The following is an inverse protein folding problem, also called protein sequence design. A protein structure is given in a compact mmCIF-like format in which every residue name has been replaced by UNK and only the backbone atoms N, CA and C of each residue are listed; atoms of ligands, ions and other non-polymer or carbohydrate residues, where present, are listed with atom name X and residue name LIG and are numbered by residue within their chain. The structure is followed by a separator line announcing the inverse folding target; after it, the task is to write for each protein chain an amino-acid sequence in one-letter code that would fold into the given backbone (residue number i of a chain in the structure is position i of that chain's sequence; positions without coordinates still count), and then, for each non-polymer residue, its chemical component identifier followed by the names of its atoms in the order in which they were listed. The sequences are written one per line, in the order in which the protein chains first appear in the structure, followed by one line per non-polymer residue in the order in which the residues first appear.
data_IF_329622170134
#
_entry.id   IF_329622170134
#
_cell.length_a   1.000
_cell.length_b   1.000
_cell.length_c   1.000
_cell.angle_alpha   90.00
_cell.angle_beta   90.00
_cell.angle_gamma   90.00
#
_symmetry.space_group_name_H-M   'P 1'
#
loop_
_entity.id
_entity.type
_entity.pdbx_description
1 polymer ?
#
# COMPACT_ATOMS: atom_id res chain seq x y z
N UNK A 1 -6.84 3.11 -30.49
CA UNK A 1 -5.91 3.86 -29.50
C UNK A 1 -5.00 2.89 -29.07
N UNK A 2 -3.66 2.93 -29.49
CA UNK A 2 -2.49 2.52 -28.72
C UNK A 2 -2.70 2.85 -27.43
N UNK A 3 -2.38 2.45 -26.35
CA UNK A 3 -1.81 2.89 -25.23
C UNK A 3 -0.16 3.52 -25.33
N UNK A 4 0.09 4.23 -24.56
CA UNK A 4 1.57 4.48 -24.19
C UNK A 4 1.31 3.71 -23.03
N UNK A 5 2.14 3.17 -22.79
CA UNK A 5 1.80 1.67 -21.47
C UNK A 5 1.86 2.30 -20.24
N UNK A 6 0.84 1.44 -19.55
CA UNK A 6 0.47 2.21 -17.80
C UNK A 6 1.97 1.78 -17.51
N UNK A 7 2.40 2.80 -16.70
CA UNK A 7 3.62 2.83 -16.00
C UNK A 7 4.48 1.67 -15.12
N UNK A 8 4.85 0.63 -15.42
CA UNK A 8 5.30 -0.59 -14.94
C UNK A 8 6.32 -0.41 -13.92
N UNK A 9 6.53 -0.90 -12.79
CA UNK A 9 7.56 -1.12 -12.08
C UNK A 9 8.26 0.51 -11.44
N UNK A 10 7.09 1.60 -11.49
CA UNK A 10 7.18 2.94 -11.16
C UNK A 10 6.64 3.14 -10.33
N UNK A 11 7.47 3.63 -9.40
CA UNK A 11 7.02 4.55 -8.27
C UNK A 11 5.52 5.25 -8.66
N UNK A 12 4.54 4.80 -7.88
CA UNK A 12 3.13 6.07 -8.18
C UNK A 12 2.39 5.72 -7.01
N UNK A 13 1.70 7.04 -6.75
CA UNK A 13 0.22 7.13 -5.77
C UNK A 13 -1.07 6.87 -6.53
N UNK A 14 -1.59 6.45 -5.85
CA UNK A 14 -3.26 6.07 -6.58
C UNK A 14 -4.14 7.15 -5.61
N UNK A 15 -4.55 7.75 -6.70
CA UNK A 15 -5.77 8.77 -5.88
C UNK A 15 -7.23 8.21 -6.21
N UNK A 16 -7.80 8.13 -5.57
CA UNK A 16 -9.42 7.88 -5.77
C UNK A 16 -10.44 9.11 -6.81
N UNK A 17 -10.94 8.31 -8.07
CA UNK A 17 -11.59 8.94 -8.89
C UNK A 17 -13.15 9.57 -8.46
N UNK A 18 -13.31 10.21 -7.26
CA UNK A 18 -14.30 10.19 -6.88
C UNK A 18 -15.28 10.98 -7.19
N UNK A 19 -16.43 10.08 -7.55
CA UNK A 19 -17.72 11.12 -8.67
C UNK A 19 -18.33 12.64 -8.03
N UNK A 20 -17.06 13.40 -8.31
CA UNK A 20 -18.06 14.49 -8.03
C UNK A 20 -19.22 14.84 -8.42
N UNK A 21 -20.53 14.78 -8.18
CA UNK A 21 -21.30 15.19 -8.81
C UNK A 21 -21.39 16.72 -9.65
N UNK A 22 -21.65 16.52 -10.86
CA UNK A 22 -21.33 17.42 -11.87
C UNK A 22 -21.16 19.04 -12.02
N UNK A 23 -21.44 19.39 -10.54
CA UNK A 23 -22.24 20.60 -10.35
C UNK A 23 -21.00 20.87 -9.15
N UNK A 24 -20.54 20.72 -8.24
CA UNK A 24 -19.89 21.36 -6.99
C UNK A 24 -18.57 22.15 -7.89
N UNK A 25 -18.66 23.44 -8.27
CA UNK A 25 -18.12 24.83 -8.18
C UNK A 25 -17.04 25.01 -7.50
N UNK A 26 -17.27 24.07 -6.12
CA UNK A 26 -16.24 24.05 -5.13
C UNK A 26 -15.95 22.83 -4.57
N UNK A 27 -14.88 21.89 -4.85
CA UNK A 27 -14.29 20.84 -4.43
C UNK A 27 -13.64 20.98 -3.03
N UNK A 28 -14.59 20.99 -2.14
CA UNK A 28 -14.67 20.82 -0.68
C UNK A 28 -14.16 19.93 0.24
N UNK A 29 -14.36 18.56 -0.70
CA UNK A 29 -14.05 17.50 -0.12
C UNK A 29 -12.39 17.35 -0.65
N UNK A 30 -11.73 17.27 0.59
CA UNK A 30 -10.07 16.57 -0.04
C UNK A 30 -10.29 15.28 -0.40
N UNK A 31 -8.54 15.05 -1.86
CA UNK A 31 -8.66 14.19 -2.26
C UNK A 31 -8.49 12.81 -1.62
N UNK A 32 -9.26 12.18 -1.75
CA UNK A 32 -9.06 10.34 -1.59
C UNK A 32 -7.64 9.76 -2.16
N UNK A 33 -6.70 9.24 -1.31
CA UNK A 33 -5.25 8.69 -2.07
C UNK A 33 -5.60 7.20 -0.78
N UNK A 34 -4.81 6.16 -2.05
CA UNK A 34 -4.90 4.70 -1.47
C UNK A 34 -3.78 5.14 -0.28
N UNK A 35 -4.16 5.22 1.13
CA UNK A 35 -3.23 5.24 2.11
C UNK A 35 -2.75 3.79 2.82
N UNK A 36 -1.71 4.05 3.50
CA UNK A 36 -1.14 2.74 4.10
C UNK A 36 -1.81 2.81 5.88
N UNK A 37 -1.61 1.72 6.43
CA UNK A 37 -2.27 1.87 8.14
C UNK A 37 -1.76 3.23 8.65
N UNK A 38 -1.34 3.95 8.41
CA UNK A 38 -0.56 5.17 9.86
C UNK A 38 -1.40 6.22 9.00
N UNK A 39 -2.47 5.92 7.92
CA UNK A 39 -3.47 7.09 6.35
C UNK A 39 -2.17 7.76 6.34
N UNK A 40 -1.22 7.66 5.45
CA UNK A 40 -0.36 8.60 4.68
C UNK A 40 -0.80 7.78 3.17
N UNK A 41 -0.33 8.41 2.54
CA UNK A 41 -0.67 8.27 1.05
C UNK A 41 0.64 7.05 0.73
N UNK A 42 0.13 5.83 0.56
CA UNK A 42 1.03 4.69 0.36
C UNK A 42 1.78 4.29 -1.20
N UNK A 43 2.96 4.40 -1.47
CA UNK A 43 3.21 4.91 -2.65
C UNK A 43 3.51 2.91 -2.89
N UNK A 44 2.93 2.88 -4.14
CA UNK A 44 3.13 1.47 -5.09
C UNK A 44 3.52 1.60 -6.40
N UNK A 45 3.76 0.05 -7.05
CA UNK A 45 4.29 -0.24 -8.05
C UNK A 45 3.13 -1.13 -8.53
N UNK A 46 2.60 -1.11 -10.14
CA UNK A 46 2.45 -1.83 -10.60
C UNK A 46 3.00 -2.68 -11.65
N UNK A 47 3.12 -4.00 -11.27
CA UNK A 47 4.06 -5.00 -11.47
C UNK A 47 2.81 -5.87 -12.66
N UNK A 48 3.52 -5.93 -14.14
CA UNK A 48 2.69 -7.19 -15.07
C UNK A 48 3.08 -8.62 -14.98
N UNK A 49 1.67 -9.15 -14.83
CA UNK A 49 2.31 -10.33 -14.62
C UNK A 49 1.45 -11.34 -15.58
N UNK A 50 1.11 -10.54 -16.48
CA UNK A 50 0.52 -11.52 -17.71
C UNK A 50 -0.34 -10.52 -19.04
N UNK A 51 -0.66 -10.50 -20.39
CA UNK A 51 -1.35 -9.55 -20.74
C UNK A 51 -2.05 -8.76 -19.96
N UNK A 52 -2.12 -7.89 -20.23
CA UNK A 52 -3.33 -6.61 -19.48
C UNK A 52 -3.68 -6.81 -17.79
N UNK A 53 -2.77 -7.61 -17.50
CA UNK A 53 -3.03 -7.95 -15.94
C UNK A 53 -1.56 -7.44 -15.03
N UNK A 54 -2.42 -7.10 -14.30
CA UNK A 54 -1.07 -6.21 -13.43
C UNK A 54 -1.78 -6.51 -11.84
N UNK A 55 -0.87 -7.06 -10.95
CA UNK A 55 -0.28 -7.10 -9.34
C UNK A 55 -0.18 -5.82 -8.54
N UNK A 56 -0.61 -4.89 -7.54
CA UNK A 56 -0.12 -4.11 -7.23
C UNK A 56 1.12 -4.43 -5.73
N UNK A 57 2.14 -3.69 -5.83
CA UNK A 57 2.87 -3.81 -4.99
C UNK A 57 3.35 -2.52 -3.96
N UNK A 58 3.11 -2.65 -2.89
CA UNK A 58 4.13 -1.61 -2.50
C UNK A 58 5.51 -1.87 -2.65
N UNK A 59 6.05 -0.17 -2.93
CA UNK A 59 7.03 0.38 -2.73
C UNK A 59 8.13 0.43 -2.15
N UNK A 60 7.88 0.39 -0.49
CA UNK A 60 8.43 0.28 0.39
C UNK A 60 9.02 -1.11 0.72
N UNK A 61 8.17 -1.85 0.93
CA UNK A 61 8.91 -3.23 1.69
C UNK A 61 8.23 -4.43 0.45
N UNK A 62 8.02 -4.21 -0.83
CA UNK A 62 7.57 -4.84 -1.71
C UNK A 62 6.14 -6.07 -1.65
N UNK A 63 5.75 -5.54 -0.34
CA UNK A 63 4.30 -6.54 -0.30
C UNK A 63 3.42 -6.35 -1.69
N UNK A 64 2.71 -7.64 -1.15
CA UNK A 64 1.48 -7.72 -2.42
C UNK A 64 -0.07 -7.77 -2.02
N UNK A 65 -0.60 -6.73 -3.00
CA UNK A 65 -2.01 -6.55 -2.28
C UNK A 65 -2.85 -8.02 -2.30
N UNK A 66 -3.31 -8.04 -1.55
CA UNK A 66 -4.26 -9.11 -1.27
C UNK A 66 -5.24 -8.48 -1.06
N UNK A 67 -6.92 -9.69 -1.51
CA UNK A 67 -8.26 -9.44 -1.19
C UNK A 67 -8.44 -10.57 -0.71
N UNK A 68 -8.85 -9.67 0.41
CA UNK A 68 -9.60 -10.93 1.94
C UNK A 68 -11.62 -11.53 0.80
N UNK A 69 -11.63 -12.31 1.57
CA UNK A 69 -12.84 -13.01 1.72
C UNK A 69 -13.94 -12.21 2.06
N UNK A 70 -13.87 -11.19 2.24
CA UNK A 70 -14.75 -10.37 3.08
C UNK A 70 -14.45 -8.54 1.71
N UNK A 71 -13.98 -8.84 0.81
CA UNK A 71 -13.44 -7.50 0.19
C UNK A 71 -12.86 -6.96 0.65
N UNK A 72 -12.02 -6.97 2.04
CA UNK A 72 -10.95 -5.70 2.43
C UNK A 72 -9.60 -6.14 1.64
N UNK A 73 -8.95 -5.32 1.46
CA UNK A 73 -7.37 -5.48 0.53
C UNK A 73 -6.30 -5.00 1.46
N UNK A 74 -5.35 -5.80 1.77
CA UNK A 74 -4.50 -6.04 2.85
C UNK A 74 -2.89 -6.50 1.76
N UNK A 75 -2.16 -5.41 1.71
CA UNK A 75 -0.54 -5.98 1.66
C UNK A 75 -0.17 -7.01 2.29
N UNK A 76 0.46 -8.10 1.34
CA UNK A 76 1.20 -9.14 2.85
C UNK A 76 2.85 -9.56 1.89
N UNK A 77 3.05 -10.14 2.15
CA UNK A 77 4.23 -11.11 1.29
C UNK A 77 4.11 -11.96 0.46
N UNK A 78 4.62 -11.61 -0.64
CA UNK A 78 4.58 -12.30 -2.08
C UNK A 78 4.93 -13.45 -2.06
N UNK A 79 5.99 -14.50 -1.07
CA UNK A 79 6.06 -15.47 -0.43
C UNK A 79 4.46 -16.13 -0.44
N UNK A 80 3.65 -15.68 0.64
CA UNK A 80 2.56 -17.01 0.38
C UNK A 80 1.86 -17.14 -1.28
N UNK A 81 2.20 -16.52 -2.13
CA UNK A 81 1.47 -16.81 -3.95
C UNK A 81 -0.06 -16.52 -3.63
N UNK A 82 -0.25 -15.68 -3.06
CA UNK A 82 -1.68 -15.07 -2.92
C UNK A 82 -1.97 -13.84 -3.08
N UNK A 83 -1.30 -13.33 -4.14
CA UNK A 83 -1.62 -11.76 -4.53
C UNK A 83 -2.61 -11.65 -5.58
N UNK A 84 -3.16 -10.62 -5.51
CA UNK A 84 -4.34 -10.08 -6.17
C UNK A 84 -3.99 -10.04 -7.56
N UNK A 85 -4.53 -10.53 -8.47
CA UNK A 85 -4.15 -10.18 -9.86
C UNK A 85 -5.19 -9.24 -10.50
N UNK A 86 -4.95 -8.36 -11.06
CA UNK A 86 -5.96 -6.69 -11.60
C UNK A 86 -5.49 -7.16 -12.92
N UNK A 87 -7.28 -7.16 -14.21
CA UNK A 87 -7.36 -6.49 -15.23
C UNK A 87 -7.46 -5.05 -15.22
N UNK A 88 -6.91 -4.01 -16.09
CA UNK A 88 -7.08 -2.86 -16.07
C UNK A 88 -7.87 -2.11 -16.90
N UNK A 89 -9.00 -1.31 -16.47
CA UNK A 89 -9.60 -1.22 -17.74
C UNK A 89 -9.43 0.74 -17.57
N UNK A 90 -9.67 1.32 -18.59
CA UNK A 90 -9.55 2.31 -19.21
C UNK A 90 -10.97 3.30 -18.77
N UNK A 91 -11.09 4.44 -18.38
CA UNK A 91 -11.91 5.42 -18.19
C UNK A 91 -11.97 6.57 -19.06
N UNK A 92 -12.11 6.88 -19.66
CA UNK A 92 -12.93 8.45 -20.44
C UNK A 92 -12.36 9.88 -19.73
N UNK A 93 -12.35 9.58 -18.75
CA UNK A 93 -11.72 10.80 -17.65
C UNK A 93 -10.32 10.70 -17.52
N UNK A 94 -9.45 9.57 -18.06
CA UNK A 94 -8.10 9.44 -17.63
C UNK A 94 -7.83 8.90 -16.48
N UNK A 95 -8.94 8.11 -15.87
CA UNK A 95 -8.80 7.01 -15.03
C UNK A 95 -8.61 5.35 -15.52
N UNK A 96 -8.67 4.68 -14.07
CA UNK A 96 -8.18 3.56 -14.56
C UNK A 96 -9.09 2.33 -13.63
N UNK A 97 -9.85 1.34 -13.88
CA UNK A 97 -10.31 0.65 -13.13
C UNK A 97 -9.63 -0.53 -12.65
N UNK A 98 -9.68 -1.17 -11.73
CA UNK A 98 -9.00 -2.80 -11.79
C UNK A 98 -10.21 -3.37 -11.23
N UNK A 99 -10.43 -4.13 -11.92
CA UNK A 99 -10.86 -5.19 -11.82
C UNK A 99 -10.37 -6.53 -11.42
N UNK A 100 -10.72 -7.21 -10.16
CA UNK A 100 -10.09 -8.62 -9.84
C UNK A 100 -10.38 -9.65 -10.80
N UNK A 101 -9.38 -10.02 -11.32
CA UNK A 101 -9.60 -11.55 -11.86
C UNK A 101 -10.17 -12.42 -11.35
N UNK A 102 -9.86 -12.63 -9.79
CA UNK A 102 -10.60 -13.88 -9.10
C UNK A 102 -12.12 -13.51 -8.97
N UNK A 103 -12.51 -12.43 -9.08
CA UNK A 103 -13.78 -12.29 -8.43
C UNK A 103 -14.63 -11.25 -9.58
N UNK A 104 -14.08 -10.49 -10.41
CA UNK A 104 -14.70 -9.67 -11.08
C UNK A 104 -15.08 -8.60 -10.61
N UNK A 105 -14.76 -8.14 -9.05
CA UNK A 105 -15.18 -7.28 -8.01
C UNK A 105 -14.28 -6.37 -8.66
N UNK A 106 -14.39 -4.40 -8.15
CA UNK A 106 -13.32 -3.86 -8.35
C UNK A 106 -13.16 -3.12 -6.91
N UNK A 107 -11.83 -2.55 -7.30
CA UNK A 107 -10.93 -1.78 -6.34
C UNK A 107 -11.15 -0.70 -6.20
N UNK A 108 -11.77 -0.40 -4.85
CA UNK A 108 -12.69 0.72 -4.64
C UNK A 108 -11.79 1.38 -3.33
N UNK A 109 -11.95 2.89 -3.03
CA UNK A 109 -11.50 2.81 -1.97
C UNK A 109 -12.90 3.16 -0.68
N UNK A 110 -12.95 2.89 0.40
CA UNK A 110 -13.85 2.77 1.76
C UNK A 110 -14.83 4.29 1.99
N UNK A 111 -13.96 5.59 1.75
CA UNK A 111 -14.18 6.70 1.27
C UNK A 111 -13.40 7.46 2.63
N UNK A 112 -11.82 6.85 3.01
CA UNK A 112 -11.20 6.81 3.88
C UNK A 112 -9.79 6.59 3.85
N UNK A 113 -9.64 5.71 2.67
CA UNK A 113 -8.39 5.61 1.65
C UNK A 113 -8.57 4.27 2.18
N UNK A 114 -8.93 3.37 2.50
CA UNK A 114 -8.59 2.44 3.02
C UNK A 114 -9.29 1.26 1.54
N UNK A 115 -8.37 0.70 0.94
CA UNK A 115 -9.08 -0.25 -0.42
C UNK A 115 -9.79 -1.39 0.01
N UNK A 116 -10.92 -1.64 -0.89
CA UNK A 116 -11.98 -2.45 -0.95
C UNK A 116 -12.10 -3.03 -2.52
N UNK A 117 -12.19 -4.72 -2.25
CA UNK A 117 -12.61 -4.83 -3.56
C UNK A 117 -14.40 -5.56 -3.35
N UNK A 118 -14.93 -4.52 -3.97
CA UNK A 118 -16.65 -4.92 -4.02
C UNK A 118 -17.21 -4.93 -5.83
N UNK A 119 -18.45 -5.45 -5.74
CA UNK A 119 -19.25 -5.13 -6.80
C UNK A 119 -19.84 -4.04 -6.55
N UNK A 120 -19.71 -3.14 -7.13
CA UNK A 120 -19.98 -1.73 -6.66
C UNK A 120 -19.74 -1.16 -8.28
N UNK A 121 -20.05 0.27 -8.30
CA UNK A 121 -20.00 1.29 -9.17
C UNK A 121 -18.73 1.36 -10.18
N UNK A 122 -18.09 1.27 -11.18
CA UNK A 122 -16.55 1.55 -11.92
C UNK A 122 -15.90 2.56 -11.59
N UNK A 123 -15.92 2.90 -10.17
CA UNK A 123 -14.92 3.90 -10.29
C UNK A 123 -13.84 3.88 -10.67
N UNK A 124 -13.01 4.89 -11.14
CA UNK A 124 -11.01 5.05 -11.77
C UNK A 124 -10.36 5.25 -10.15
N UNK A 125 -9.73 4.99 -10.78
CA UNK A 125 -8.28 5.70 -9.45
C UNK A 125 -7.37 6.57 -11.10
N UNK A 126 -6.67 7.53 -10.60
CA UNK A 126 -5.80 8.57 -11.23
C UNK A 126 -4.53 7.85 -10.77
N UNK A 127 -3.28 7.92 -11.43
CA UNK A 127 -2.42 6.78 -11.16
C UNK A 127 -0.84 8.28 -11.64
N UNK A 128 -0.79 9.10 -10.23
CA UNK A 128 -0.03 9.78 -9.89
C UNK A 128 1.60 9.69 -9.65
N UNK A 129 2.31 9.65 -11.09
CA UNK A 129 3.82 9.46 -10.52
C UNK A 129 4.63 11.21 -10.41
N UNK A 130 5.58 10.72 -9.56
CA UNK A 130 6.79 11.77 -8.99
C UNK A 130 7.16 12.56 -9.92
N UNK A 131 6.94 13.72 -10.75
CA UNK A 131 7.41 14.12 -11.77
C UNK A 131 9.22 14.31 -11.18
N UNK A 132 10.16 13.72 -11.47
CA UNK A 132 11.54 13.86 -11.56
C UNK A 132 11.35 14.42 -13.16
N UNK A 133 11.50 16.05 -12.82
CA UNK A 133 12.21 16.60 -14.20
C UNK A 133 13.24 15.85 -15.07
N UNK A 134 12.48 15.27 -16.16
CA UNK A 134 13.09 14.60 -17.58
C UNK A 134 14.16 16.01 -17.81
N UNK A 135 15.67 16.40 -16.96
CA UNK A 135 16.47 17.11 -17.66
C UNK A 135 18.09 16.04 -18.07
N UNK A 136 17.87 15.44 -19.01
CA UNK A 136 19.41 15.32 -19.66
C UNK A 136 20.26 16.07 -19.17
N UNK A 137 21.40 15.79 -18.35
CA UNK A 137 22.80 16.37 -18.13
C UNK A 137 23.23 15.75 -17.08
N UNK A 138 24.31 15.21 -17.98
CA UNK A 138 25.82 14.79 -17.33
C UNK A 138 26.51 15.72 -16.20
N UNK A 139 26.81 15.40 -15.00
CA UNK A 139 27.75 16.31 -14.53
C UNK A 139 27.93 14.99 -13.22
N UNK A 140 29.97 15.24 -13.13
CA UNK A 140 30.13 14.63 -12.05
C UNK A 140 30.44 15.52 -11.29
N UNK A 141 30.42 15.08 -9.53
CA UNK A 141 31.17 15.71 -8.82
C UNK A 141 30.56 14.81 -7.50
N UNK A 142 31.60 13.53 -6.57
CA UNK A 142 32.46 13.99 -5.56
C UNK A 142 31.66 13.96 -4.30
N UNK A 143 32.70 13.22 -3.58
CA UNK A 143 32.28 12.94 -2.29
C UNK A 143 32.56 13.74 -1.21
N UNK A 144 32.45 13.75 0.09
CA UNK A 144 32.90 14.28 1.07
C UNK A 144 32.15 13.96 2.58
N UNK A 145 32.70 12.94 3.39
CA UNK A 145 32.53 12.74 4.70
C UNK A 145 32.32 14.10 5.46
N UNK A 146 31.54 13.48 6.32
CA UNK A 146 31.64 14.16 8.35
C UNK A 146 30.45 13.65 9.13
N UNK A 147 31.17 12.63 9.72
CA UNK A 147 30.62 12.31 10.98
C UNK A 147 30.59 13.14 12.15
N UNK A 148 30.15 13.14 13.23
CA UNK A 148 29.43 12.37 13.97
C UNK A 148 28.09 13.13 14.85
N UNK A 149 27.00 13.34 15.01
CA UNK A 149 25.95 13.49 16.19
C UNK A 149 25.10 12.88 16.41
N UNK A 150 24.94 12.24 17.76
CA UNK A 150 23.96 11.81 18.89
C UNK A 150 22.91 11.11 18.06
N UNK A 151 22.01 10.50 18.90
CA UNK A 151 21.11 9.66 17.99
C UNK A 151 19.57 10.50 19.16
N UNK A 152 18.58 10.60 18.46
CA UNK A 152 17.48 11.01 19.33
C UNK A 152 16.91 9.47 19.06
N UNK A 153 15.94 9.49 19.89
CA UNK A 153 15.35 7.51 20.49
C UNK A 153 14.49 7.63 19.22
N UNK A 154 14.68 6.54 18.15
CA UNK A 154 14.24 6.29 17.27
C UNK A 154 13.31 5.19 17.35
N UNK A 155 11.87 5.98 17.05
CA UNK A 155 10.55 5.27 16.48
C UNK A 155 10.67 4.21 15.78
N UNK A 156 11.78 3.65 15.35
CA UNK A 156 11.83 2.07 14.71
C UNK A 156 11.71 0.90 15.94
N UNK A 157 13.01 1.39 17.07
CA UNK A 157 12.85 0.34 17.96
C UNK A 157 11.61 0.34 19.10
N UNK A 158 11.38 0.58 19.17
CA UNK A 158 9.68 1.12 19.59
C UNK A 158 8.49 -0.15 19.04
N UNK A 159 8.41 -0.46 17.52
CA UNK A 159 7.47 -0.78 17.08
C UNK A 159 8.24 -2.06 16.81
N UNK A 160 9.08 -1.96 16.82
CA UNK A 160 9.91 -3.70 16.69
C UNK A 160 10.19 -4.37 17.77
N UNK A 161 10.12 -3.46 19.01
CA UNK A 161 10.40 -4.28 20.41
C UNK A 161 8.40 -4.63 21.06
N UNK A 162 7.99 -3.77 20.08
CA UNK A 162 6.10 -3.81 20.37
C UNK A 162 5.60 -5.58 19.26
N UNK A 163 6.59 -5.52 18.41
CA UNK A 163 6.30 -6.81 17.38
C UNK A 163 6.67 -7.69 18.00
N UNK A 164 8.14 -8.03 18.44
CA UNK A 164 9.07 -8.70 18.79
C UNK A 164 7.90 -9.09 20.41
N UNK A 165 7.76 -8.71 20.98
CA UNK A 165 7.18 -8.70 22.26
C UNK A 165 5.31 -9.76 21.99
N UNK A 166 4.91 -9.19 20.91
CA UNK A 166 3.26 -9.70 20.39
C UNK A 166 3.84 -11.40 19.73
N UNK A 167 5.27 -11.21 18.87
CA UNK A 167 5.14 -12.97 18.54
C UNK A 167 5.59 -13.40 19.64
N UNK A 168 6.42 -13.17 20.86
CA UNK A 168 6.74 -13.83 21.84
C UNK A 168 5.48 -14.11 23.03
N UNK A 169 4.83 -13.36 22.90
CA UNK A 169 3.05 -13.75 23.33
C UNK A 169 2.81 -15.00 22.44
N UNK A 170 2.35 -14.64 21.43
CA UNK A 170 1.83 -15.66 20.57
C UNK A 170 2.43 -17.29 20.75
N UNK A 171 3.95 -16.93 20.69
CA UNK A 171 4.62 -18.26 21.15
C UNK A 171 4.65 -18.79 22.39
N UNK A 172 4.05 -17.90 23.36
CA UNK A 172 4.05 -18.65 25.19
C UNK A 172 2.66 -19.35 24.45
N UNK A 173 1.51 -18.62 24.07
CA UNK A 173 0.08 -19.52 23.87
C UNK A 173 0.17 -20.75 23.16
N UNK A 174 1.01 -20.41 22.06
CA UNK A 174 0.99 -21.82 21.17
C UNK A 174 1.61 -22.54 21.94
N UNK A 175 2.90 -22.92 23.38
CA UNK A 175 3.18 -23.96 24.21
C UNK A 175 2.13 -24.13 25.22
N UNK A 176 0.93 -23.39 25.06
CA UNK A 176 -0.10 -24.10 25.66
C UNK A 176 0.18 -23.23 27.51
N UNK A 177 0.72 -22.26 27.44
CA UNK A 177 0.64 -21.45 28.48
C UNK A 177 -0.61 -20.70 28.99
N UNK A 178 -1.04 -20.64 30.44
CA UNK A 178 -2.17 -20.00 30.66
C UNK A 178 -1.89 -18.37 30.81
N UNK A 179 -2.81 -17.59 30.46
CA UNK A 179 -2.71 -15.75 30.39
C UNK A 179 -2.19 -15.73 32.13
N UNK A 180 -2.49 -16.42 33.15
CA UNK A 180 -1.62 -15.77 34.31
C UNK A 180 -0.02 -16.14 34.39
N UNK A 181 -0.10 -17.63 34.01
CA UNK A 181 1.56 -17.97 33.95
C UNK A 181 2.40 -16.42 32.43
N UNK A 182 1.78 -16.38 31.48
CA UNK A 182 2.58 -15.38 30.81
C UNK A 182 2.04 -13.89 31.12
N UNK A 183 1.27 -13.36 32.10
CA UNK A 183 1.94 -12.18 32.50
C UNK A 183 2.73 -12.36 33.69
N UNK A 184 2.63 -13.74 34.65
CA UNK A 184 3.69 -13.68 35.68
C UNK A 184 5.12 -13.78 34.69
N UNK A 185 5.22 -13.88 33.46
CA UNK A 185 6.69 -14.26 32.68
C UNK A 185 6.95 -12.75 32.64
N UNK A 186 5.86 -12.26 31.81
CA UNK A 186 5.77 -10.69 31.33
C UNK A 186 6.96 -9.85 32.48
N UNK A 187 6.09 -9.96 33.65
CA UNK A 187 6.50 -9.13 34.94
C UNK A 187 7.55 -9.59 35.08
N UNK A 188 8.12 -10.96 35.25
CA UNK A 188 9.77 -10.70 35.57
C UNK A 188 10.37 -10.68 34.66
N UNK A 189 10.53 -10.24 33.40
CA UNK A 189 11.49 -9.86 32.06
C UNK A 189 11.14 -8.28 32.14
N UNK A 190 10.36 -7.69 32.14
CA UNK A 190 10.24 -6.51 32.09
C UNK A 190 9.78 -5.15 33.52
N UNK A 191 10.32 -5.88 34.39
CA UNK A 191 10.28 -5.47 36.17
C UNK A 191 11.89 -4.94 36.00
#
# INVERSE_FOLDING_TARGET
MAFDALPQDTPLIMRFAATCGSDDLYATKAPIFLCDSTSNAKVVLLHCVRKDTFIIRSADDGQELIVGANGGCYFESPLLGISEEFKVEPVANGSVVFVSCRTGNVLESDGIGRLRCVDTLRVGWFLLQQGGTSSNGKAVVEAEETMPVLDPPCGHCTDYETKERREYIMKLVSLGKSLDEIDAILLRMYA
#
